data_IF_575376627980
#
_entry.id   IF_575376627980
#
_cell.length_a   1.000
_cell.length_b   1.000
_cell.length_c   1.000
_cell.angle_alpha   90.00
_cell.angle_beta   90.00
_cell.angle_gamma   90.00
#
_symmetry.space_group_name_H-M   'P 1'
#
loop_
_entity.id
_entity.type
_entity.pdbx_description
1 polymer ?
#
# COMPACT_ATOMS: atom_id res chain seq x y z
N UNK A 1 35.37 49.62 12.42
CA UNK A 1 34.37 48.58 12.95
C UNK A 1 33.96 47.78 11.37
N UNK A 2 34.37 46.43 11.73
CA UNK A 2 33.88 45.53 10.75
C UNK A 2 31.93 45.16 10.50
N UNK A 3 31.74 44.94 9.26
CA UNK A 3 30.39 44.47 8.94
C UNK A 3 30.35 42.49 9.41
N UNK A 4 29.34 42.93 10.13
CA UNK A 4 28.69 41.58 10.87
C UNK A 4 28.57 41.04 9.78
N UNK A 5 29.11 38.96 9.78
CA UNK A 5 29.05 38.31 9.48
C UNK A 5 27.43 37.34 9.39
N UNK A 6 26.78 37.84 8.17
CA UNK A 6 25.29 37.60 8.04
C UNK A 6 25.67 35.68 8.22
N UNK A 7 24.71 35.15 8.66
CA UNK A 7 24.73 33.58 8.81
C UNK A 7 24.02 33.40 7.35
N UNK A 8 25.08 32.37 6.43
CA UNK A 8 24.57 32.18 5.66
C UNK A 8 23.37 31.17 5.52
N UNK A 9 22.44 31.21 5.00
CA UNK A 9 21.08 30.64 5.40
C UNK A 9 21.26 29.50 4.63
N UNK A 10 21.59 28.35 5.10
CA UNK A 10 21.93 26.74 4.15
C UNK A 10 20.78 26.70 3.12
N UNK A 11 21.27 26.21 2.19
CA UNK A 11 20.07 26.07 0.89
C UNK A 11 18.95 24.92 1.02
N UNK A 12 18.01 25.68 1.71
CA UNK A 12 16.28 24.86 2.26
C UNK A 12 15.76 24.48 0.88
N UNK A 13 16.51 23.29 0.22
CA UNK A 13 15.81 22.68 -0.80
C UNK A 13 17.07 21.23 -0.85
N UNK A 14 16.47 20.51 -0.90
CA UNK A 14 15.65 19.61 -1.71
C UNK A 14 16.22 17.88 -0.94
N UNK A 15 14.48 17.20 -0.09
CA UNK A 15 14.71 16.05 0.22
C UNK A 15 12.68 16.02 -0.53
N UNK A 16 12.86 15.81 -2.17
CA UNK A 16 11.38 15.10 -2.17
C UNK A 16 11.07 14.79 -1.18
N UNK A 17 10.19 14.47 -0.05
CA UNK A 17 9.47 14.42 0.70
C UNK A 17 8.45 13.24 -0.24
N UNK A 18 7.99 12.11 0.24
CA UNK A 18 7.17 11.67 0.07
C UNK A 18 5.93 11.54 1.14
N UNK A 19 4.96 11.77 0.79
CA UNK A 19 3.73 12.26 2.13
C UNK A 19 2.82 11.01 1.75
N UNK A 20 1.65 10.23 2.63
CA UNK A 20 0.83 9.96 2.60
C UNK A 20 -0.32 10.88 2.86
N UNK A 21 -1.26 10.97 2.41
CA UNK A 21 -2.89 11.40 2.39
C UNK A 21 -4.22 10.98 2.40
N UNK A 22 -4.80 11.42 2.58
CA UNK A 22 -6.04 10.93 2.31
C UNK A 22 -6.46 9.48 3.41
N UNK A 23 -6.82 9.99 4.71
CA UNK A 23 -6.28 8.83 5.82
C UNK A 23 -8.31 8.46 5.97
N UNK A 24 -8.97 8.76 4.57
CA UNK A 24 -10.65 8.26 4.90
C UNK A 24 -10.66 7.09 4.90
N UNK A 25 -10.21 5.97 4.87
CA UNK A 25 -10.00 4.62 5.06
C UNK A 25 -9.08 4.39 6.01
N UNK A 26 -8.13 5.10 7.02
CA UNK A 26 -7.49 4.53 7.62
C UNK A 26 -8.10 4.39 9.50
N UNK A 27 -7.89 3.35 9.74
CA UNK A 27 -8.34 2.53 10.85
C UNK A 27 -6.93 1.21 11.66
N UNK A 28 -7.40 0.74 13.09
CA UNK A 28 -6.33 0.05 13.31
C UNK A 28 -6.75 -1.03 12.35
N UNK A 29 -5.24 -1.58 12.20
CA UNK A 29 -5.83 -3.16 11.16
C UNK A 29 -4.60 -3.69 11.44
N UNK A 30 -3.94 -5.12 10.90
CA UNK A 30 -2.87 -5.94 10.65
C UNK A 30 -2.20 -5.22 10.03
N UNK A 31 -0.75 -4.67 10.10
CA UNK A 31 0.47 -3.75 9.11
C UNK A 31 0.45 -4.33 8.06
N UNK A 32 0.53 -5.97 8.03
CA UNK A 32 0.50 -6.90 6.99
C UNK A 32 -0.67 -6.50 5.85
N UNK A 33 -1.66 -6.23 6.23
CA UNK A 33 -2.84 -5.67 5.24
C UNK A 33 -2.47 -4.74 4.52
N UNK A 34 -2.09 -3.48 5.61
CA UNK A 34 -1.60 -2.11 4.60
C UNK A 34 -0.62 -2.17 3.34
N UNK A 35 0.40 -2.79 3.29
CA UNK A 35 1.33 -3.44 2.79
C UNK A 35 0.91 -4.25 1.61
N UNK A 36 0.00 -5.52 2.24
CA UNK A 36 -0.20 -6.48 0.85
C UNK A 36 -1.67 -5.53 -0.15
N UNK A 37 -1.95 -4.50 0.48
CA UNK A 37 -2.92 -3.68 -0.08
C UNK A 37 -1.88 -2.44 -0.96
N UNK A 38 -0.85 -1.90 -0.66
CA UNK A 38 -0.10 -1.14 -1.39
C UNK A 38 0.48 -1.63 -2.81
N UNK A 39 0.84 -3.32 -1.82
CA UNK A 39 1.66 -4.20 -3.52
C UNK A 39 0.54 -4.46 -4.49
N UNK A 40 -1.09 -4.76 -4.28
CA UNK A 40 -1.82 -4.62 -4.95
C UNK A 40 -2.21 -3.19 -5.94
N UNK A 41 -1.60 -2.19 -5.15
CA UNK A 41 -1.85 -1.03 -5.95
C UNK A 41 -0.90 -1.06 -7.44
N UNK A 42 -0.01 -1.71 -6.90
CA UNK A 42 1.09 -1.89 -8.36
C UNK A 42 0.29 -2.17 -9.36
N UNK A 43 -0.80 -3.19 -9.31
CA UNK A 43 -1.32 -3.62 -10.31
C UNK A 43 -2.73 -3.20 -10.90
N UNK A 44 -2.61 -1.95 -10.42
CA UNK A 44 -3.64 -0.95 -10.70
C UNK A 44 -3.33 0.35 -12.11
N UNK A 45 -4.20 0.52 -13.05
CA UNK A 45 -3.82 2.07 -13.85
C UNK A 45 -4.94 2.30 -13.91
N UNK A 46 -4.90 3.24 -12.68
CA UNK A 46 -6.35 4.10 -12.96
C UNK A 46 -6.60 4.80 -14.14
N UNK A 47 -5.38 5.30 -14.88
CA UNK A 47 -5.41 6.46 -15.66
C UNK A 47 -5.94 5.18 -17.28
N UNK A 48 -5.74 4.31 -16.96
CA UNK A 48 -5.67 3.49 -18.54
C UNK A 48 -7.92 3.89 -19.02
N UNK A 49 -7.88 3.15 -20.24
CA UNK A 49 -9.24 2.62 -20.74
C UNK A 49 -9.88 1.90 -19.90
N UNK A 50 -9.34 1.08 -19.04
CA UNK A 50 -10.27 0.10 -17.82
C UNK A 50 -9.55 0.68 -16.62
N UNK A 51 -10.14 1.08 -15.99
CA UNK A 51 -9.45 1.60 -14.71
C UNK A 51 -10.01 0.47 -13.57
N UNK A 52 -10.65 -0.22 -13.60
CA UNK A 52 -11.03 -1.22 -12.89
C UNK A 52 -10.79 -2.70 -13.06
N UNK A 53 -9.67 -2.79 -13.90
CA UNK A 53 -9.05 -4.21 -14.47
C UNK A 53 -7.22 -4.03 -13.53
N UNK A 54 -7.88 -4.83 -12.69
CA UNK A 54 -5.76 -5.09 -12.09
C UNK A 54 -5.05 -6.10 -12.98
N UNK A 55 -3.57 -5.92 -13.31
CA UNK A 55 -3.02 -6.57 -14.29
C UNK A 55 -1.90 -7.08 -13.20
N UNK A 56 -2.01 -8.39 -13.08
CA UNK A 56 -1.16 -9.29 -12.12
C UNK A 56 0.62 -9.14 -12.53
N UNK A 57 0.59 -8.93 -13.75
CA UNK A 57 2.02 -8.85 -13.98
C UNK A 57 2.62 -7.81 -13.58
N UNK A 58 2.34 -6.97 -12.95
CA UNK A 58 2.95 -5.82 -12.50
C UNK A 58 2.96 -5.86 -10.63
N UNK A 59 2.34 -6.87 -10.35
CA UNK A 59 2.82 -7.17 -9.05
C UNK A 59 4.28 -6.89 -8.54
N UNK A 60 4.56 -6.74 -7.17
CA UNK A 60 6.13 -6.58 -7.35
C UNK A 60 6.53 -7.84 -6.93
N UNK A 61 8.08 -8.03 -7.62
CA UNK A 61 8.92 -9.09 -7.50
C UNK A 61 9.19 -9.32 -6.14
N UNK A 62 9.35 -10.74 -5.76
CA UNK A 62 10.05 -10.84 -4.83
C UNK A 62 11.06 -10.17 -4.02
N UNK A 63 12.07 -9.62 -5.11
CA UNK A 63 13.07 -8.84 -4.72
C UNK A 63 12.83 -7.38 -4.21
N UNK A 64 11.66 -6.69 -5.17
CA UNK A 64 10.78 -5.48 -4.82
C UNK A 64 10.04 -5.64 -3.16
N UNK A 65 9.25 -6.49 -3.19
CA UNK A 65 8.69 -6.41 -1.78
C UNK A 65 9.81 -6.86 -0.46
N UNK A 66 11.26 -7.47 -0.76
CA UNK A 66 12.04 -7.57 0.00
C UNK A 66 12.66 -6.10 0.19
N UNK A 67 13.24 -5.46 -0.55
CA UNK A 67 13.28 -3.93 -0.94
C UNK A 67 12.42 -3.32 0.38
N UNK A 68 11.31 -3.62 0.02
CA UNK A 68 10.27 -2.99 0.96
C UNK A 68 10.24 -3.00 2.21
N UNK A 69 10.55 -4.49 2.69
CA UNK A 69 10.21 -4.91 3.80
C UNK A 69 11.60 -3.96 4.44
N UNK A 70 12.89 -4.18 3.75
CA UNK A 70 14.24 -4.04 4.27
C UNK A 70 14.26 -2.08 4.70
N UNK A 71 13.72 -1.29 4.27
CA UNK A 71 13.48 -0.05 4.30
C UNK A 71 11.99 -0.16 5.60
N UNK A 72 11.05 -0.64 5.22
CA UNK A 72 10.24 -0.57 6.57
C UNK A 72 10.64 -0.69 7.96
N UNK A 73 11.27 -2.12 8.13
CA UNK A 73 12.03 -2.37 9.41
C UNK A 73 12.77 -1.76 9.72
N UNK A 74 13.82 -1.27 8.89
CA UNK A 74 14.91 -0.46 8.83
C UNK A 74 14.52 0.86 9.49
N UNK A 75 13.39 1.89 9.37
CA UNK A 75 12.65 2.68 9.65
C UNK A 75 12.01 2.85 10.89
N UNK A 76 11.35 1.71 10.99
CA UNK A 76 10.31 0.99 12.22
C UNK A 76 11.54 1.11 13.43
N UNK A 77 12.83 0.23 13.32
CA UNK A 77 13.90 0.15 13.99
C UNK A 77 14.39 1.35 14.48
N UNK A 78 14.47 2.40 13.68
CA UNK A 78 15.56 3.62 13.84
C UNK A 78 14.74 4.34 14.79
N UNK A 79 13.31 4.34 14.35
CA UNK A 79 12.24 5.38 14.76
C UNK A 79 11.92 5.12 16.79
N UNK A 80 12.29 3.25 16.83
CA UNK A 80 11.94 2.81 18.17
C UNK A 80 13.40 3.36 18.76
N UNK A 81 14.24 2.91 18.44
CA UNK A 81 15.80 3.23 19.04
C UNK A 81 16.03 4.80 19.72
N UNK A 82 15.71 5.68 18.56
CA UNK A 82 15.46 7.03 18.69
C UNK A 82 14.59 7.21 20.10
N UNK A 83 13.66 6.27 20.28
CA UNK A 83 12.73 6.83 21.45
C UNK A 83 13.77 6.32 22.86
N UNK A 84 14.02 5.62 22.44
CA UNK A 84 15.06 4.16 23.56
C UNK A 84 16.72 4.88 23.90
N UNK A 85 17.35 5.84 23.11
CA UNK A 85 18.62 6.24 23.04
C UNK A 85 19.11 4.75 22.43
N UNK A 86 18.85 4.05 22.04
CA UNK A 86 19.98 2.94 21.52
C UNK A 86 20.06 3.10 19.79
N UNK A 87 21.17 1.98 19.70
CA UNK A 87 21.72 2.02 18.09
C UNK A 87 20.71 1.07 17.48
N UNK A 88 19.68 1.33 15.90
CA UNK A 88 19.26 0.58 15.55
C UNK A 88 19.79 -0.67 14.58
N UNK A 89 19.22 -2.10 15.47
CA UNK A 89 19.81 -2.80 14.85
C UNK A 89 19.50 -3.18 13.36
N UNK A 90 20.00 -4.15 12.06
CA UNK A 90 19.61 -3.98 11.08
C UNK A 90 18.02 -4.99 10.64
N UNK A 91 17.73 -4.87 10.02
CA UNK A 91 16.39 -6.29 10.03
C UNK A 91 16.86 -7.81 9.83
N UNK A 92 16.85 -8.32 10.46
CA UNK A 92 17.53 -10.25 10.26
C UNK A 92 16.49 -10.41 8.85
N UNK A 93 16.77 -12.31 8.39
CA UNK A 93 16.60 -12.59 7.22
C UNK A 93 15.24 -13.04 8.09
N UNK A 94 14.84 -13.81 9.38
CA UNK A 94 13.93 -14.28 9.92
C UNK A 94 13.14 -13.31 9.93
N UNK A 95 12.87 -11.96 10.11
CA UNK A 95 12.13 -10.47 10.32
C UNK A 95 11.33 -10.49 9.30
N UNK A 96 12.69 -10.56 8.05
CA UNK A 96 11.81 -10.38 6.73
C UNK A 96 11.11 -11.62 5.95
N UNK A 97 11.23 -12.66 6.29
CA UNK A 97 10.91 -14.03 6.15
C UNK A 97 9.47 -14.05 6.46
N UNK A 98 9.34 -13.32 8.07
CA UNK A 98 8.23 -13.45 9.16
C UNK A 98 7.29 -12.22 8.18
N UNK A 99 7.52 -10.82 8.39
CA UNK A 99 6.86 -10.00 7.04
C UNK A 99 6.08 -10.58 6.03
N UNK A 100 7.21 -11.32 5.26
CA UNK A 100 6.97 -11.77 3.64
C UNK A 100 5.17 -12.52 4.00
N UNK A 101 5.53 -13.45 5.02
CA UNK A 101 4.38 -14.50 5.13
C UNK A 101 3.19 -13.94 5.67
N UNK A 102 3.26 -12.92 6.46
CA UNK A 102 1.97 -12.13 6.85
C UNK A 102 1.61 -11.57 6.05
N UNK A 103 2.38 -10.76 5.11
CA UNK A 103 1.49 -10.17 3.77
C UNK A 103 1.09 -10.92 3.35
N UNK A 104 1.48 -12.26 2.71
CA UNK A 104 0.68 -12.99 1.87
C UNK A 104 -0.30 -13.56 2.22
N UNK A 105 -0.60 -13.68 3.77
CA UNK A 105 -1.75 -14.42 4.65
C UNK A 105 -2.98 -13.19 4.56
N UNK A 106 -2.82 -11.64 4.48
CA UNK A 106 -3.44 -10.65 4.67
C UNK A 106 -4.29 -10.29 2.82
N UNK A 107 -2.97 -10.73 1.66
CA UNK A 107 -3.10 -10.62 0.68
C UNK A 107 -4.74 -10.95 0.30
N UNK A 108 -5.00 -11.65 0.72
CA UNK A 108 -6.64 -12.60 -0.03
C UNK A 108 -7.62 -11.18 0.45
N UNK A 109 -7.31 -10.89 1.91
CA UNK A 109 -8.26 -10.20 2.60
C UNK A 109 -8.54 -8.94 1.86
N UNK A 110 -7.11 -7.87 1.07
CA UNK A 110 -7.43 -6.70 0.44
C UNK A 110 -8.56 -7.07 -0.38
N UNK A 111 -8.02 -7.79 -1.52
CA UNK A 111 -9.25 -8.26 -2.47
C UNK A 111 -10.48 -8.12 -2.47
N UNK A 112 -10.84 -9.16 -1.23
CA UNK A 112 -12.08 -9.06 -0.39
C UNK A 112 -12.91 -7.64 -0.22
N UNK A 113 -11.90 -7.31 0.91
CA UNK A 113 -12.42 -5.99 0.91
C UNK A 113 -13.42 -4.81 0.05
N UNK A 114 -11.96 -4.96 -0.87
CA UNK A 114 -12.49 -3.93 -1.69
C UNK A 114 -13.46 -4.85 -3.18
N UNK A 115 -13.58 -5.48 -3.02
CA UNK A 115 -14.56 -6.45 -4.02
C UNK A 115 -16.32 -5.98 -3.70
N UNK A 116 -16.17 -5.97 -1.94
CA UNK A 116 -17.35 -5.30 -1.44
C UNK A 116 -17.75 -4.46 -1.35
N UNK A 117 -16.71 -3.15 -1.39
CA UNK A 117 -16.74 -2.13 -1.45
C UNK A 117 -17.46 -1.53 -2.82
N UNK A 118 -16.35 -2.25 -3.79
CA UNK A 118 -17.38 -1.92 -5.52
C UNK A 118 -18.29 -2.42 -5.58
N UNK A 119 -19.02 -3.71 -4.62
CA UNK A 119 -20.44 -3.80 -4.94
C UNK A 119 -21.57 -2.95 -4.12
N UNK A 120 -21.04 -2.18 -3.35
CA UNK A 120 -21.50 -1.00 -2.18
C UNK A 120 -21.83 0.41 -3.34
N UNK A 121 -20.17 0.51 -3.92
CA UNK A 121 -20.66 1.80 -4.83
C UNK A 121 -21.45 1.75 -6.20
N UNK A 122 -21.24 0.22 -7.15
CA UNK A 122 -22.32 -0.18 -7.93
C UNK A 122 -23.86 0.22 -7.60
N UNK A 123 -23.90 -0.28 -6.25
CA UNK A 123 -25.21 0.10 -5.63
C UNK A 123 -25.86 1.71 -5.74
N UNK A 124 -24.86 2.09 -5.28
CA UNK A 124 -25.29 3.74 -5.00
C UNK A 124 -25.54 4.21 -6.22
N UNK A 125 -24.22 3.91 -7.68
CA UNK A 125 -24.71 4.20 -9.17
C UNK A 125 -26.32 3.89 -9.65
N UNK A 126 -26.16 2.70 -9.15
CA UNK A 126 -28.04 2.19 -9.73
C UNK A 126 -29.03 2.39 -9.45
N UNK A 127 -29.08 3.10 -7.79
CA UNK A 127 -30.11 3.97 -6.98
C UNK A 127 -30.08 5.56 -7.23
N UNK A 128 -29.11 6.16 -7.94
CA UNK A 128 -29.70 7.16 -8.48
C UNK A 128 -29.30 7.36 -10.11
N UNK A 129 -29.87 6.23 -10.75
CA UNK A 129 -30.22 5.67 -12.07
C UNK A 129 -29.13 6.14 -12.68
N UNK A 130 -27.69 6.65 -12.81
CA UNK A 130 -26.39 6.46 -13.53
C UNK A 130 -26.31 5.41 -14.17
N UNK A 131 -26.07 5.79 -15.46
CA UNK A 131 -26.17 5.39 -16.80
C UNK A 131 -24.82 5.07 -17.68
N UNK A 132 -24.16 6.13 -17.64
CA UNK A 132 -22.87 6.13 -18.01
C UNK A 132 -21.79 6.70 -16.65
N UNK A 133 -21.87 5.96 -15.60
CA UNK A 133 -20.70 5.56 -14.91
C UNK A 133 -19.02 6.05 -15.05
N UNK A 134 -18.66 6.77 -14.44
CA UNK A 134 -16.93 6.94 -14.98
C UNK A 134 -15.84 5.90 -14.23
N UNK A 135 -16.64 5.02 -13.65
CA UNK A 135 -15.94 3.96 -13.05
C UNK A 135 -17.08 2.63 -12.52
N UNK A 136 -16.09 1.46 -13.56
CA UNK A 136 -17.29 0.39 -13.68
C UNK A 136 -17.23 -0.22 -12.74
N UNK A 137 -17.83 0.17 -11.36
CA UNK A 137 -17.79 -0.64 -10.04
C UNK A 137 -17.81 -2.32 -9.86
N UNK A 138 -19.05 -2.75 -10.91
CA UNK A 138 -19.10 -4.29 -11.11
C UNK A 138 -18.48 -4.86 -11.74
N UNK A 139 -17.57 -4.25 -12.92
CA UNK A 139 -16.27 -5.10 -13.09
C UNK A 139 -15.02 -4.92 -12.24
N UNK A 140 -14.92 -3.83 -11.44
CA UNK A 140 -14.04 -3.92 -10.18
C UNK A 140 -14.15 -4.60 -9.13
N UNK A 141 -15.37 -5.08 -9.18
CA UNK A 141 -15.60 -5.64 -8.21
C UNK A 141 -15.68 -7.28 -8.18
N UNK A 142 -15.96 -7.44 -9.46
CA UNK A 142 -15.22 -9.30 -10.18
C UNK A 142 -13.93 -9.64 -10.44
N UNK A 143 -13.52 -7.94 -10.39
CA UNK A 143 -11.81 -8.34 -10.53
C UNK A 143 -11.30 -8.83 -9.24
N UNK A 144 -11.38 -7.64 -8.54
CA UNK A 144 -11.30 -7.72 -6.78
C UNK A 144 -11.39 -9.56 -6.49
N UNK A 145 -12.90 -9.62 -6.53
CA UNK A 145 -13.35 -11.45 -6.28
C UNK A 145 -12.58 -12.36 -6.57
N UNK A 146 -12.38 -12.26 -8.12
CA UNK A 146 -11.44 -13.39 -8.76
C UNK A 146 -10.38 -13.53 -8.18
N UNK A 147 -9.70 -12.28 -8.05
CA UNK A 147 -8.44 -12.56 -7.02
C UNK A 147 -8.23 -12.89 -5.92
N UNK A 148 -9.48 -12.36 -5.28
CA UNK A 148 -9.58 -13.32 -3.53
C UNK A 148 -9.71 -14.41 -3.63
N UNK A 149 -10.18 -15.29 -4.16
CA UNK A 149 -10.42 -16.58 -4.62
C UNK A 149 -9.14 -17.61 -4.87
N UNK A 150 -8.31 -16.80 -5.88
CA UNK A 150 -7.11 -17.56 -6.06
C UNK A 150 -6.36 -17.28 -5.53
N UNK A 151 -6.43 -16.00 -4.40
CA UNK A 151 -5.33 -15.87 -3.01
C UNK A 151 -5.91 -16.74 -1.95
N UNK A 152 -6.95 -16.88 -1.89
CA UNK A 152 -7.47 -17.74 -0.62
C UNK A 152 -6.89 -19.17 -1.51
N UNK A 153 -7.71 -20.12 -2.23
CA UNK A 153 -6.64 -21.50 -2.73
C UNK A 153 -5.43 -21.91 -2.92
N UNK A 154 -5.06 -20.42 -3.23
CA UNK A 154 -3.07 -21.04 -3.05
C UNK A 154 -2.88 -20.78 -1.58
N UNK A 155 -3.11 -20.83 -0.51
CA UNK A 155 -3.32 -20.57 0.81
C UNK A 155 -4.04 -22.21 1.49
N UNK A 156 -4.63 -22.54 0.91
CA UNK A 156 -5.07 -23.51 0.76
C UNK A 156 -6.42 -23.77 1.61
N UNK A 157 -7.15 -22.55 1.72
CA UNK A 157 -8.48 -22.26 2.28
C UNK A 157 -9.75 -22.85 1.36
#
# INVERSE_FOLDING_TARGET
MAPAHMPTIKPFMSRIGIIVVDFEYSAVNPLAFDIANHFHEWTANYHSDVPHILDPSRYPTLEQRRNFYVGYLQHAASSLSDVAGESPSPASEKDLATLERQVRIWSAASHGMWAIWGIVQARDDLARGETQPEFDYIGYAQCRMQSFRREVEALGI
#
